data_IF_834045273733
#
_entry.id   IF_834045273733
#
_cell.length_a   1.000
_cell.length_b   1.000
_cell.length_c   1.000
_cell.angle_alpha   90.00
_cell.angle_beta   90.00
_cell.angle_gamma   90.00
#
_symmetry.space_group_name_H-M   'P 1'
#
loop_
_entity.id
_entity.type
_entity.pdbx_description
1 polymer ?
#
# COMPACT_ATOMS: atom_id res chain seq x y z
N UNK A 1 8.55 -3.24 20.32
CA UNK A 1 8.29 -4.57 19.53
C UNK A 1 7.83 -5.02 17.98
N UNK A 2 7.12 -4.02 17.75
CA UNK A 2 5.86 -4.31 16.78
C UNK A 2 6.67 -3.36 15.43
N UNK A 3 7.54 -2.40 15.91
CA UNK A 3 8.31 -1.63 14.80
C UNK A 3 9.73 -2.44 14.45
N UNK A 4 10.07 -3.38 15.63
CA UNK A 4 11.65 -4.76 14.84
C UNK A 4 10.91 -5.38 14.34
N UNK A 5 9.65 -5.81 14.67
CA UNK A 5 8.89 -7.31 13.72
C UNK A 5 8.67 -6.32 12.27
N UNK A 6 8.19 -5.32 12.18
CA UNK A 6 7.77 -4.68 11.14
C UNK A 6 9.23 -4.64 10.09
N UNK A 7 10.04 -3.67 10.99
CA UNK A 7 11.68 -3.80 9.95
C UNK A 7 12.61 -5.26 9.99
N UNK A 8 12.20 -6.01 10.19
CA UNK A 8 12.64 -7.23 10.10
C UNK A 8 12.14 -8.53 9.13
N UNK A 9 10.65 -7.95 9.31
CA UNK A 9 10.18 -8.75 8.01
C UNK A 9 9.75 -7.94 7.05
N UNK A 10 10.07 -6.53 6.98
CA UNK A 10 10.07 -6.14 5.35
C UNK A 10 11.92 -5.98 4.91
N UNK A 11 12.54 -5.61 5.87
CA UNK A 11 14.35 -6.04 5.40
C UNK A 11 14.40 -7.72 4.73
N UNK A 12 14.11 -8.74 5.70
CA UNK A 12 14.31 -10.13 5.08
C UNK A 12 13.86 -10.24 3.98
N UNK A 13 12.53 -9.82 3.60
CA UNK A 13 11.34 -10.15 2.50
C UNK A 13 11.98 -9.52 1.47
N UNK A 14 12.90 -8.21 1.63
CA UNK A 14 13.23 -7.48 0.06
C UNK A 14 14.16 -8.37 -0.18
N UNK A 15 15.22 -8.97 1.28
CA UNK A 15 16.59 -9.81 0.96
C UNK A 15 16.20 -11.07 0.34
N UNK A 16 14.97 -11.56 0.53
CA UNK A 16 14.78 -12.75 -0.08
C UNK A 16 14.07 -12.56 -1.56
N UNK A 17 13.74 -11.31 -1.99
CA UNK A 17 12.93 -11.00 -3.22
C UNK A 17 10.95 -11.73 -3.02
N UNK A 18 10.76 -11.74 -2.19
CA UNK A 18 9.51 -12.19 -1.62
C UNK A 18 8.59 -11.02 -0.93
N UNK A 19 9.05 -9.71 -1.42
CA UNK A 19 8.64 -8.42 -0.53
C UNK A 19 6.92 -8.41 -1.37
N UNK A 20 6.62 -8.88 -2.41
CA UNK A 20 5.09 -8.78 -3.24
C UNK A 20 4.32 -9.70 -2.30
N UNK A 21 5.06 -10.69 -1.83
CA UNK A 21 3.98 -11.84 -1.24
C UNK A 21 3.61 -10.83 -0.28
N UNK A 22 4.42 -10.40 1.24
CA UNK A 22 4.90 -10.01 2.32
C UNK A 22 3.83 -8.61 2.30
N UNK A 23 3.80 -8.11 1.31
CA UNK A 23 3.40 -6.86 1.00
C UNK A 23 1.91 -6.68 1.94
N UNK A 24 1.04 -7.63 2.03
CA UNK A 24 0.01 -7.53 2.98
C UNK A 24 0.16 -7.40 4.85
N UNK A 25 1.41 -7.89 5.24
CA UNK A 25 1.47 -8.13 6.57
C UNK A 25 2.71 -7.27 7.03
N UNK A 26 3.36 -5.95 6.27
CA UNK A 26 4.04 -4.94 6.60
C UNK A 26 2.81 -3.73 7.26
N UNK A 27 1.79 -3.23 6.81
CA UNK A 27 1.02 -2.37 7.84
C UNK A 27 0.23 -3.34 8.89
N UNK A 28 0.41 -4.42 9.12
CA UNK A 28 -0.59 -4.95 10.54
C UNK A 28 0.02 -4.42 11.55
N UNK A 29 1.47 -4.78 11.92
CA UNK A 29 1.83 -4.70 13.32
C UNK A 29 2.02 -2.56 13.41
N UNK A 30 1.90 -1.87 12.37
CA UNK A 30 1.18 -0.19 12.62
C UNK A 30 -0.18 -0.48 13.14
N UNK A 31 -1.51 -1.30 12.39
CA UNK A 31 -2.57 -1.12 12.84
C UNK A 31 -2.44 -1.93 13.76
N UNK A 32 -2.03 -2.59 14.46
CA UNK A 32 -2.10 -3.74 15.75
C UNK A 32 -2.15 -2.37 17.05
N UNK A 33 -0.80 -1.89 16.62
CA UNK A 33 0.05 -0.71 17.22
C UNK A 33 -0.85 0.78 17.78
N UNK A 34 -1.93 0.96 16.60
CA UNK A 34 -3.22 1.98 16.98
C UNK A 34 -4.53 1.02 17.66
N UNK A 35 -4.98 0.16 17.18
CA UNK A 35 -5.96 -0.53 18.08
C UNK A 35 -5.50 -0.30 19.64
N UNK A 36 -4.73 -0.74 19.52
CA UNK A 36 -3.90 -1.50 21.15
C UNK A 36 -3.53 -0.02 22.12
N UNK A 37 -3.09 0.68 21.61
CA UNK A 37 -2.20 1.58 22.04
C UNK A 37 -2.66 3.39 21.49
N UNK A 38 -3.60 3.16 20.68
CA UNK A 38 -3.91 4.51 19.78
C UNK A 38 -2.89 4.75 18.43
N UNK A 39 -3.75 6.15 18.30
CA UNK A 39 -2.34 6.99 17.35
C UNK A 39 -1.08 7.09 17.24
N UNK A 40 -0.72 7.64 18.88
CA UNK A 40 0.78 8.18 19.69
C UNK A 40 1.27 6.92 19.28
N UNK A 41 1.19 5.67 19.64
CA UNK A 41 1.80 4.47 19.42
C UNK A 41 2.28 4.34 18.27
N UNK A 42 1.10 4.48 17.23
CA UNK A 42 1.47 4.11 16.08
C UNK A 42 2.25 4.75 15.23
N UNK A 43 2.20 6.39 15.37
CA UNK A 43 2.66 6.78 15.25
C UNK A 43 4.91 6.73 15.51
N UNK A 44 4.60 6.72 16.59
CA UNK A 44 5.84 5.86 17.09
C UNK A 44 6.49 4.53 16.47
N UNK A 45 5.70 4.16 16.22
CA UNK A 45 5.87 2.49 15.47
C UNK A 45 6.07 2.76 14.57
N UNK A 46 5.65 3.59 13.43
CA UNK A 46 6.20 4.29 12.29
C UNK A 46 7.35 4.91 11.99
N UNK A 47 7.30 5.75 12.70
CA UNK A 47 9.22 6.50 12.59
C UNK A 47 10.13 5.37 13.47
N UNK A 48 9.91 4.80 14.52
CA UNK A 48 11.08 3.89 14.53
C UNK A 48 11.21 2.99 13.85
N UNK A 49 10.34 2.18 12.87
CA UNK A 49 10.56 1.33 11.50
C UNK A 49 11.43 2.25 10.46
N UNK A 50 10.75 3.47 10.16
CA UNK A 50 11.67 4.29 9.27
C UNK A 50 12.78 4.18 9.46
N UNK A 51 13.41 4.35 10.89
CA UNK A 51 14.89 4.88 11.19
C UNK A 51 15.63 3.44 11.25
N UNK A 52 14.99 2.71 11.83
CA UNK A 52 15.59 1.15 11.72
C UNK A 52 15.75 0.71 10.17
N UNK A 53 15.17 0.92 9.12
CA UNK A 53 14.86 0.52 7.77
C UNK A 53 16.20 1.52 7.63
N UNK A 54 15.99 3.12 8.02
CA UNK A 54 16.85 3.69 7.04
C UNK A 54 18.74 3.16 7.45
N UNK A 55 18.84 2.89 8.82
CA UNK A 55 20.42 2.40 8.87
C UNK A 55 20.52 1.35 8.45
N UNK A 56 19.63 0.60 8.36
CA UNK A 56 19.75 -1.18 7.40
C UNK A 56 19.79 -0.92 6.29
N UNK A 57 18.95 -0.56 5.50
CA UNK A 57 18.69 -0.86 3.99
C UNK A 57 18.75 0.66 3.48
N UNK A 58 19.09 1.17 3.76
CA UNK A 58 19.47 2.81 3.44
C UNK A 58 18.23 3.55 3.10
N UNK A 59 18.34 4.94 2.82
CA UNK A 59 17.38 6.19 2.27
C UNK A 59 16.17 5.85 1.24
N UNK A 60 16.42 5.31 0.13
CA UNK A 60 15.66 4.53 -0.70
C UNK A 60 14.23 3.63 -0.33
N UNK A 61 14.94 2.60 0.37
CA UNK A 61 13.97 1.33 1.29
C UNK A 61 13.39 1.88 2.05
N UNK A 62 13.48 2.87 3.18
CA UNK A 62 12.89 3.35 3.93
C UNK A 62 12.14 4.28 3.51
N UNK A 63 12.35 4.87 2.68
CA UNK A 63 11.06 6.00 2.13
C UNK A 63 10.01 4.57 1.50
N UNK A 64 10.07 3.96 0.38
CA UNK A 64 9.66 2.81 0.00
C UNK A 64 8.31 2.50 1.03
N UNK A 65 9.24 2.05 2.05
CA UNK A 65 8.72 1.61 3.04
C UNK A 65 7.10 2.54 3.57
N UNK A 66 7.97 3.67 3.98
CA UNK A 66 7.17 4.79 4.31
C UNK A 66 5.99 5.22 3.70
N UNK A 67 6.47 5.33 2.35
CA UNK A 67 4.93 5.71 1.19
C UNK A 67 4.23 4.50 0.97
N UNK A 68 4.65 3.28 1.18
CA UNK A 68 3.78 2.12 0.28
C UNK A 68 2.80 1.35 1.91
N UNK A 69 3.58 1.27 2.66
CA UNK A 69 3.25 0.75 3.84
C UNK A 69 2.96 1.57 5.12
N UNK A 70 3.95 2.39 5.36
CA UNK A 70 3.33 2.97 6.44
C UNK A 70 2.33 4.17 7.13
N UNK A 71 2.88 5.24 5.78
CA UNK A 71 1.25 5.85 5.91
C UNK A 71 0.14 5.02 5.48
N UNK A 72 -0.08 4.26 4.93
CA UNK A 72 -1.41 3.48 4.90
C UNK A 72 -1.61 2.91 5.90
N UNK A 73 -1.41 2.36 6.71
CA UNK A 73 -0.93 1.63 8.02
C UNK A 73 -1.71 2.07 9.12
N UNK A 74 -1.10 3.55 8.96
CA UNK A 74 -1.39 4.97 10.47
C UNK A 74 -2.82 5.12 9.71
N UNK A 75 -3.40 5.53 8.62
CA UNK A 75 -4.51 6.00 8.29
C UNK A 75 -5.48 4.88 8.34
N UNK A 76 -5.24 3.55 8.06
CA UNK A 76 -6.18 2.07 8.36
C UNK A 76 -6.26 2.00 9.66
N UNK A 77 -5.20 2.22 10.69
CA UNK A 77 -5.55 1.72 11.95
C UNK A 77 -5.92 3.15 12.96
N UNK A 78 -5.84 4.47 12.34
CA UNK A 78 -6.84 5.28 12.81
C UNK A 78 -8.30 5.70 12.31
N UNK A 79 -8.89 4.93 10.87
CA UNK A 79 -10.11 5.28 10.36
C UNK A 79 -10.88 4.01 11.47
N UNK A 80 -10.15 3.19 11.73
CA UNK A 80 -10.75 1.64 12.17
C UNK A 80 -10.97 1.89 13.49
N UNK A 81 -10.19 2.85 14.41
CA UNK A 81 -10.36 3.53 15.94
C UNK A 81 -11.52 3.96 15.49
N UNK A 82 -11.65 5.27 14.86
CA UNK A 82 -12.99 6.07 14.24
C UNK A 82 -14.19 5.45 14.27
N UNK A 83 -14.43 3.92 14.12
CA UNK A 83 -15.22 3.43 14.15
C UNK A 83 -16.09 3.80 12.35
N UNK A 84 -15.46 4.32 11.95
CA UNK A 84 -16.10 5.07 10.92
C UNK A 84 -16.36 3.70 9.63
N UNK A 85 -17.85 4.24 8.84
CA UNK A 85 -18.29 2.66 7.83
C UNK A 85 -16.84 2.65 7.03
N UNK A 86 -17.14 0.46 6.95
CA UNK A 86 -16.18 0.24 6.22
C UNK A 86 -16.01 0.31 4.97
N UNK A 87 -16.98 0.48 4.06
CA UNK A 87 -16.39 1.55 2.39
C UNK A 87 -15.94 2.35 2.32
N UNK A 88 -16.44 3.59 3.64
CA UNK A 88 -16.03 4.68 3.64
C UNK A 88 -14.17 4.62 3.69
N UNK A 89 -14.15 3.60 4.87
CA UNK A 89 -12.38 3.36 5.35
C UNK A 89 -11.79 2.73 4.00
N UNK A 90 -12.43 2.00 3.30
CA UNK A 90 -11.39 1.15 2.12
C UNK A 90 -11.08 2.36 1.00
N UNK A 91 -12.42 3.66 0.44
CA UNK A 91 -12.49 4.60 -0.39
C UNK A 91 -11.05 5.28 0.46
N UNK A 92 -11.05 5.52 1.40
CA UNK A 92 -10.37 6.76 2.34
C UNK A 92 -8.91 5.79 1.42
N UNK A 93 -8.22 4.89 2.77
CA UNK A 93 -6.97 4.39 1.96
C UNK A 93 -6.82 3.86 1.13
N UNK A 94 -7.35 3.15 -0.04
CA UNK A 94 -7.26 3.26 -1.39
C UNK A 94 -6.97 4.45 -2.31
N UNK A 95 -7.47 5.99 -1.80
CA UNK A 95 -6.89 7.24 -2.12
C UNK A 95 -5.46 7.05 -1.46
N UNK A 96 -5.09 6.80 -0.05
CA UNK A 96 -4.16 7.39 0.92
C UNK A 96 -3.11 6.26 -0.09
N UNK A 97 -3.01 4.89 0.04
CA UNK A 97 -2.32 3.73 -1.38
C UNK A 97 -2.13 4.81 -2.43
N UNK A 98 -3.30 5.34 -3.42
CA UNK A 98 -2.49 5.86 -4.44
C UNK A 98 -1.61 6.59 -4.60
N UNK A 99 -2.02 7.75 -3.35
CA UNK A 99 -1.20 9.09 -2.79
C UNK A 99 0.56 8.32 -2.77
N UNK A 100 0.41 7.21 -1.83
CA UNK A 100 1.33 6.57 -1.75
C UNK A 100 2.63 6.22 -2.58
N UNK A 101 1.79 5.69 -3.46
CA UNK A 101 2.41 5.14 -5.15
C UNK A 101 2.90 6.38 -5.62
N UNK A 102 2.25 6.51 -6.03
CA UNK A 102 2.29 8.92 -6.79
C UNK A 102 3.85 8.92 -6.07
N UNK A 103 3.91 9.05 -4.66
CA UNK A 103 5.03 9.87 -4.06
C UNK A 103 6.17 8.78 -4.16
N UNK A 104 6.00 7.86 -4.02
CA UNK A 104 7.25 6.83 -4.46
C UNK A 104 7.71 6.86 -5.70
N UNK A 105 7.12 6.87 -6.99
CA UNK A 105 7.79 7.34 -7.96
C UNK A 105 7.84 8.63 -8.35
N UNK A 106 7.95 9.78 -7.45
CA UNK A 106 8.49 11.15 -7.40
C UNK A 106 9.27 11.00 -6.73
N UNK A 107 9.70 10.53 -5.27
CA UNK A 107 11.05 10.20 -4.22
C UNK A 107 11.95 9.25 -5.36
N UNK A 108 11.70 8.18 -5.83
CA UNK A 108 12.28 7.49 -7.10
C UNK A 108 13.01 7.99 -7.92
N UNK A 109 12.33 9.07 -8.96
CA UNK A 109 12.72 9.79 -9.73
C UNK A 109 13.81 10.47 -9.41
N UNK A 110 13.34 11.40 -8.37
CA UNK A 110 14.40 12.31 -8.12
C UNK A 110 15.86 11.90 -7.14
N UNK A 111 15.89 10.41 -6.53
CA UNK A 111 16.50 9.43 -6.39
C UNK A 111 17.86 9.27 -7.59
N UNK A 112 17.11 8.77 -8.35
CA UNK A 112 17.46 7.80 -9.40
C UNK A 112 17.96 8.99 -10.55
N UNK A 113 17.87 10.07 -10.30
CA UNK A 113 17.86 11.43 -11.63
C UNK A 113 17.46 11.00 -12.85
N UNK A 114 16.39 9.47 -13.07
CA UNK A 114 15.87 9.57 -14.14
C UNK A 114 14.30 10.04 -13.75
N UNK A 115 13.70 10.25 -14.84
CA UNK A 115 12.56 10.35 -15.49
C UNK A 115 11.44 8.66 -15.46
N UNK A 116 11.41 8.52 -14.17
CA UNK A 116 10.82 6.89 -13.92
C UNK A 116 9.18 7.39 -14.74
N UNK A 117 8.41 8.18 -14.26
CA UNK A 117 7.34 8.12 -14.93
C UNK A 117 7.02 8.40 -16.74
N UNK A 118 8.34 8.94 -17.00
CA UNK A 118 8.21 9.21 -18.85
C UNK A 118 8.99 7.62 -19.10
N UNK A 119 9.75 6.71 -17.94
CA UNK A 119 9.98 6.03 -18.30
C UNK A 119 8.61 4.73 -18.45
N UNK A 120 7.86 5.02 -17.39
CA UNK A 120 6.69 3.73 -17.38
C UNK A 120 5.97 3.89 -18.21
N UNK A 121 5.48 5.60 -19.16
CA UNK A 121 4.63 5.67 -20.20
C UNK A 121 5.41 5.59 -20.82
N UNK A 122 6.55 5.66 -21.33
CA UNK A 122 7.04 5.02 -22.64
C UNK A 122 6.98 3.03 -22.86
N UNK A 123 6.78 2.68 -21.68
CA UNK A 123 6.84 1.13 -21.56
C UNK A 123 5.52 1.12 -21.88
N UNK A 124 4.25 1.69 -21.16
CA UNK A 124 2.69 1.70 -21.38
C UNK A 124 2.48 2.00 -22.72
N UNK A 125 3.27 2.64 -23.16
CA UNK A 125 2.54 3.25 -24.89
C UNK A 125 3.20 2.03 -25.72
N UNK A 126 4.44 1.77 -25.83
CA UNK A 126 4.80 0.65 -26.73
C UNK A 126 3.49 -0.91 -26.26
N UNK A 127 3.61 -0.94 -25.13
CA UNK A 127 2.98 -2.27 -24.81
C UNK A 127 1.66 -2.30 -25.01
N UNK A 128 0.92 -1.07 -25.32
CA UNK A 128 -0.31 -0.64 -26.04
C UNK A 128 -0.41 -0.90 -27.20
N UNK A 129 0.40 -0.36 -27.79
CA UNK A 129 0.61 -0.12 -29.16
C UNK A 129 0.91 -1.61 -29.67
N UNK A 130 1.86 -2.73 -29.08
CA UNK A 130 1.81 -4.04 -29.85
C UNK A 130 0.80 -4.69 -29.33
N UNK A 131 -0.27 -4.58 -28.34
CA UNK A 131 -1.58 -5.21 -27.84
C UNK A 131 -2.27 -4.86 -28.74
N UNK A 132 -2.37 -3.76 -29.22
CA UNK A 132 -3.35 -2.86 -30.44
C UNK A 132 -2.69 -3.39 -31.89
N UNK A 133 -1.95 -3.69 -32.29
CA UNK A 133 -1.13 -4.37 -33.67
C UNK A 133 -1.70 -5.68 -33.51
N UNK A 134 -1.26 -6.46 -32.62
CA UNK A 134 -1.70 -7.89 -32.21
C UNK A 134 -3.28 -7.85 -32.57
N UNK A 135 -4.19 -7.18 -32.42
CA UNK A 135 -5.43 -7.28 -31.96
C UNK A 135 -6.34 -6.96 -33.66
N UNK A 136 -5.44 -6.28 -34.42
CA UNK A 136 -6.01 -5.66 -35.79
C UNK A 136 -6.09 -4.56 -36.01
N UNK A 137 -5.33 -3.17 -35.05
CA UNK A 137 -6.46 -1.89 -34.47
C UNK A 137 -4.89 -1.42 -35.12
N UNK A 138 -5.20 -0.27 -36.01
CA UNK A 138 -3.97 -0.04 -36.63
C UNK A 138 -3.88 2.03 -35.55
N UNK A 139 -4.41 1.88 -34.48
CA UNK A 139 -4.53 3.09 -33.63
C UNK A 139 -3.62 3.53 -32.74
N UNK A 140 -2.93 4.51 -32.88
CA UNK A 140 -1.65 5.06 -32.28
C UNK A 140 -2.16 5.14 -31.27
N UNK A 141 -1.70 5.23 -29.86
CA UNK A 141 -2.86 5.69 -28.42
C UNK A 141 -2.55 6.92 -28.39
N UNK A 142 -3.30 7.93 -27.67
CA UNK A 142 -2.89 9.29 -27.60
C UNK A 142 -2.43 9.38 -26.30
N UNK A 143 -1.45 9.91 -26.03
CA UNK A 143 -0.66 10.63 -24.34
C UNK A 143 -1.96 10.60 -23.33
N UNK A 144 -2.98 11.37 -23.45
CA UNK A 144 -3.80 11.70 -22.49
C UNK A 144 -4.19 10.03 -22.16
N UNK A 145 -5.03 8.99 -23.20
CA UNK A 145 -5.45 7.22 -23.34
C UNK A 145 -4.34 7.08 -22.24
N UNK A 146 -3.35 7.50 -22.43
CA UNK A 146 -2.02 6.24 -21.46
C UNK A 146 -2.69 6.86 -19.84
N UNK A 147 -2.59 7.74 -20.26
CA UNK A 147 -2.32 8.61 -18.67
C UNK A 147 -3.64 8.15 -17.77
N UNK A 148 -5.05 8.16 -18.36
CA UNK A 148 -6.20 7.84 -17.98
C UNK A 148 -5.72 5.91 -17.82
N UNK A 149 -5.94 5.22 -18.22
CA UNK A 149 -5.09 3.66 -18.68
C UNK A 149 -4.22 3.83 -17.11
N UNK A 150 -3.02 3.97 -17.21
CA UNK A 150 -2.40 4.57 -16.19
C UNK A 150 -2.98 4.35 -14.51
N UNK A 151 -3.93 5.48 -14.50
CA UNK A 151 -4.52 6.42 -13.09
C UNK A 151 -5.39 5.28 -13.37
N UNK A 152 -6.45 4.69 -13.80
CA UNK A 152 -7.40 4.17 -13.38
C UNK A 152 -6.67 2.24 -13.11
N UNK A 153 -5.67 1.90 -13.62
CA UNK A 153 -5.10 0.50 -13.42
C UNK A 153 -4.52 0.86 -11.76
N UNK A 154 -4.06 1.69 -11.61
CA UNK A 154 -3.41 2.20 -10.39
C UNK A 154 -4.42 2.29 -9.12
N UNK A 155 -5.75 2.92 -9.71
CA UNK A 155 -6.80 3.17 -8.63
C UNK A 155 -7.22 1.74 -8.68
N UNK A 156 -7.87 1.08 -9.40
CA UNK A 156 -8.29 -0.25 -8.98
C UNK A 156 -6.94 -0.86 -8.65
N UNK A 157 -6.44 -1.26 -8.77
CA UNK A 157 -5.02 -1.96 -7.90
C UNK A 157 -4.92 -1.84 -6.55
N UNK A 158 -4.60 -0.59 -6.31
CA UNK A 158 -4.61 0.21 -5.16
C UNK A 158 -5.79 0.07 -3.99
N UNK A 159 -6.85 -0.12 -4.97
CA UNK A 159 -8.85 -0.83 -4.19
C UNK A 159 -8.97 -2.21 -3.84
N UNK A 160 -8.21 -2.93 -5.18
CA UNK A 160 -8.05 -4.17 -4.54
C UNK A 160 -7.45 -4.59 -3.16
N UNK A 161 -5.88 -3.79 -3.43
CA UNK A 161 -5.12 -4.15 -2.25
C UNK A 161 -5.77 -4.23 -1.22
N UNK A 162 -6.40 -2.74 -0.96
CA UNK A 162 -6.96 -2.67 0.20
C UNK A 162 -8.08 -3.05 0.84
N UNK A 163 -8.74 -3.54 -0.67
CA UNK A 163 -9.93 -4.51 0.12
C UNK A 163 -9.38 -5.75 0.55
N UNK A 164 -8.33 -6.26 0.41
CA UNK A 164 -7.89 -7.40 0.41
C UNK A 164 -6.95 -7.61 1.69
N UNK A 165 -6.44 -5.98 2.36
CA UNK A 165 -5.99 -5.79 3.61
C UNK A 165 -7.00 -5.86 4.95
N UNK A 166 -8.42 -5.51 4.32
CA UNK A 166 -9.59 -5.02 5.14
C UNK A 166 -10.31 -6.27 5.13
N UNK A 167 -10.05 -6.95 4.60
CA UNK A 167 -11.04 -8.42 5.11
C UNK A 167 -9.70 -9.50 5.99
N UNK A 168 -7.89 -9.57 5.32
CA UNK A 168 -7.83 -10.11 5.55
C UNK A 168 -7.29 -9.90 7.28
N UNK A 169 -6.82 -8.40 7.66
CA UNK A 169 -6.90 -7.89 8.74
C UNK A 169 -8.34 -7.93 9.79
N UNK A 170 -9.55 -7.98 9.41
CA UNK A 170 -10.64 -8.20 10.16
C UNK A 170 -10.61 -9.72 10.55
N UNK A 171 -10.25 -10.48 9.77
CA UNK A 171 -9.99 -11.77 10.43
C UNK A 171 -8.92 -12.14 11.33
N UNK A 172 -8.08 -11.73 10.77
CA UNK A 172 -6.62 -11.51 11.74
C UNK A 172 -6.48 -10.92 13.18
N UNK A 173 -7.53 -10.09 13.71
CA UNK A 173 -7.87 -9.12 14.51
C UNK A 173 -8.79 -9.88 15.26
N UNK A 174 -9.80 -10.52 14.89
CA UNK A 174 -10.89 -11.33 14.88
C UNK A 174 -10.31 -12.69 15.98
N UNK A 175 -8.95 -13.24 15.35
CA UNK A 175 -8.48 -14.32 15.85
C UNK A 175 -7.68 -13.90 16.92
N UNK A 176 -6.94 -12.92 17.19
CA UNK A 176 -6.43 -12.39 18.25
C UNK A 176 -7.22 -11.83 19.46
N UNK A 177 -8.55 -11.96 19.27
CA UNK A 177 -9.09 -11.35 20.31
C UNK A 177 -9.41 -9.56 20.33
N UNK A 178 -9.01 -9.37 19.62
CA UNK A 178 -8.57 -7.74 19.68
C UNK A 178 -10.14 -7.74 18.09
N UNK A 179 -11.17 -7.19 19.53
CA UNK A 179 -12.30 -6.61 19.00
C UNK A 179 -12.40 -5.53 17.53
N UNK A 180 -12.37 -5.91 16.32
CA UNK A 180 -12.38 -4.40 15.57
C UNK A 180 -13.62 -3.71 15.86
N UNK A 181 -13.28 -2.29 16.02
CA UNK A 181 -13.98 -1.29 16.37
C UNK A 181 -14.44 -1.03 15.26
N UNK A 182 -14.22 -1.30 13.92
CA UNK A 182 -15.26 -0.62 12.57
C UNK A 182 -16.43 -1.92 12.58
N UNK A 183 -17.57 -1.16 12.47
CA UNK A 183 -18.74 -2.42 11.76
C UNK A 183 -18.72 -2.64 10.18
N UNK A 184 -18.48 -3.95 10.82
CA UNK A 184 -17.99 -5.01 9.53
C UNK A 184 -19.46 -5.10 8.67
N UNK A 185 -19.35 -5.70 7.51
CA UNK A 185 -20.43 -6.06 6.69
C UNK A 185 -21.09 -7.32 7.28
N UNK A 186 -21.82 -7.60 7.22
CA UNK A 186 -22.76 -8.81 7.24
C UNK A 186 -22.75 -10.28 7.30
N UNK A 187 -22.25 -10.33 5.89
CA UNK A 187 -21.31 -11.22 5.26
C UNK A 187 -19.99 -11.92 5.86
N UNK A 188 -19.02 -11.07 6.32
CA UNK A 188 -17.84 -11.17 7.38
C UNK A 188 -17.76 -11.69 8.68
N UNK A 189 -19.48 -11.25 9.34
CA UNK A 189 -19.89 -11.52 10.92
C UNK A 189 -19.91 -13.27 10.62
N UNK A 190 -20.35 -13.77 9.86
CA UNK A 190 -20.98 -15.36 9.05
C UNK A 190 -19.46 -16.24 9.50
N UNK A 191 -18.16 -15.63 9.05
CA UNK A 191 -16.74 -16.28 8.95
C UNK A 191 -16.07 -16.34 10.06
N UNK A 192 -16.06 -15.09 10.75
CA UNK A 192 -15.39 -14.80 12.14
C UNK A 192 -15.88 -15.73 13.18
#
# INVERSE_FOLDING_TARGET
MFAAVAGLAYFLSNSLAIENYFSCFFPLPIVISSLRWGLEASRKTVVATVLLLFTLSGPVKASTYLLMHGVVGLIMGTVWRLETNWIVSIILCSIVRALGACGYVLVSSFLIRENILALITVNIHASLTYILTAAGVNTIPSMGTIYLLFGTLLLLNCGFFVFLLHVMYTVFLAKLGIKPSLRSPRWLDRVM
#
